data_IF_592815309413
#
_entry.id   IF_592815309413
#
_cell.length_a   1.000
_cell.length_b   1.000
_cell.length_c   1.000
_cell.angle_alpha   90.00
_cell.angle_beta   90.00
_cell.angle_gamma   90.00
#
_symmetry.space_group_name_H-M   'P 1'
#
loop_
_entity.id
_entity.type
_entity.pdbx_description
1 polymer ?
#
# COMPACT_ATOMS: atom_id res chain seq x y z
N UNK A 1 28.30 6.84 -16.65
CA UNK A 1 27.82 8.14 -17.34
C UNK A 1 26.97 8.37 -18.14
N UNK A 2 26.52 7.62 -18.62
CA UNK A 2 25.84 6.85 -19.70
C UNK A 2 23.91 6.35 -18.58
N UNK A 3 24.66 5.69 -18.31
CA UNK A 3 23.38 4.49 -17.22
C UNK A 3 22.93 4.92 -16.06
N UNK A 4 23.94 5.71 -15.83
CA UNK A 4 23.23 7.11 -14.35
C UNK A 4 22.27 8.09 -14.96
N UNK A 5 22.43 8.24 -16.40
CA UNK A 5 21.86 9.41 -16.75
C UNK A 5 20.56 8.99 -17.44
N UNK A 6 20.32 7.63 -17.54
CA UNK A 6 19.13 7.16 -18.44
C UNK A 6 18.44 6.59 -16.98
N UNK A 7 18.95 5.81 -15.76
CA UNK A 7 18.38 5.84 -14.50
C UNK A 7 17.61 7.05 -14.31
N UNK A 8 18.28 8.48 -14.29
CA UNK A 8 18.01 9.72 -13.89
C UNK A 8 16.29 10.04 -14.37
N UNK A 9 16.82 10.02 -16.03
CA UNK A 9 15.45 10.38 -16.91
C UNK A 9 14.16 9.12 -16.39
N UNK A 10 14.16 8.11 -15.84
CA UNK A 10 13.50 7.09 -16.00
C UNK A 10 12.88 7.72 -14.54
N UNK A 11 13.53 8.17 -13.92
CA UNK A 11 12.73 8.56 -12.19
C UNK A 11 12.25 9.84 -12.34
N UNK A 12 12.64 10.79 -13.35
CA UNK A 12 11.93 11.94 -13.65
C UNK A 12 10.70 11.72 -14.13
N UNK A 13 11.07 10.89 -15.25
CA UNK A 13 9.84 10.69 -16.12
C UNK A 13 8.63 9.96 -15.64
N UNK A 14 8.97 9.09 -14.19
CA UNK A 14 7.71 8.40 -13.31
C UNK A 14 7.59 9.46 -12.39
N UNK A 15 8.17 10.64 -11.90
CA UNK A 15 7.68 11.64 -11.31
C UNK A 15 6.80 12.86 -11.95
N UNK A 16 7.15 13.13 -13.20
CA UNK A 16 6.30 14.02 -13.81
C UNK A 16 4.89 13.21 -14.18
N UNK A 17 4.89 11.79 -14.43
CA UNK A 17 3.44 10.86 -14.26
C UNK A 17 2.78 10.83 -13.33
N UNK A 18 3.72 10.37 -11.96
CA UNK A 18 2.84 10.22 -10.70
C UNK A 18 2.54 11.36 -10.18
N UNK A 19 2.89 12.75 -10.46
CA UNK A 19 2.53 14.20 -10.46
C UNK A 19 0.66 14.59 -11.34
N UNK A 20 0.65 13.58 -12.32
CA UNK A 20 -0.59 14.04 -13.31
C UNK A 20 -1.50 12.79 -12.33
N UNK A 21 -1.10 11.71 -12.15
CA UNK A 21 -1.45 10.74 -11.24
C UNK A 21 -2.68 11.01 -10.31
N UNK A 22 -1.90 12.34 -9.63
CA UNK A 22 -2.05 12.35 -8.17
C UNK A 22 -3.11 13.66 -8.55
N UNK A 23 -2.80 14.61 -9.62
CA UNK A 23 -3.47 15.22 -9.51
C UNK A 23 -5.49 15.11 -10.42
N UNK A 24 -4.88 14.05 -11.18
CA UNK A 24 -6.26 13.41 -11.78
C UNK A 24 -7.17 12.80 -10.59
N UNK A 25 -6.34 12.52 -9.71
CA UNK A 25 -6.91 11.51 -8.56
C UNK A 25 -7.99 12.66 -7.70
N UNK A 26 -7.10 13.67 -7.59
CA UNK A 26 -7.31 14.79 -6.52
C UNK A 26 -8.48 15.53 -7.11
N UNK A 27 -8.27 16.18 -8.17
CA UNK A 27 -9.38 16.70 -8.72
C UNK A 27 -10.95 16.03 -9.20
N UNK A 28 -10.84 14.53 -8.73
CA UNK A 28 -12.23 14.07 -7.99
C UNK A 28 -12.36 13.04 -6.89
N UNK A 29 -11.59 13.85 -5.79
CA UNK A 29 -11.63 13.95 -4.89
C UNK A 29 -11.19 11.86 -4.19
N UNK A 30 -10.44 11.25 -5.07
CA UNK A 30 -10.48 10.00 -4.86
C UNK A 30 -9.27 9.98 -3.80
N UNK A 31 -8.99 9.28 -2.51
CA UNK A 31 -7.92 9.09 -1.67
C UNK A 31 -7.19 7.99 -2.22
N UNK A 32 -5.94 7.78 -2.51
CA UNK A 32 -5.50 7.07 -3.39
C UNK A 32 -3.99 6.03 -2.20
N UNK A 33 -4.35 4.87 -1.70
CA UNK A 33 -3.31 4.39 -0.67
C UNK A 33 -2.46 3.20 -1.79
N UNK A 34 -0.70 3.60 -1.25
CA UNK A 34 -0.53 2.21 -2.21
C UNK A 34 0.09 1.40 -0.91
N UNK A 35 -0.59 -0.01 -1.17
CA UNK A 35 0.27 -1.29 0.07
C UNK A 35 1.49 -1.62 -0.31
N UNK A 36 2.57 -0.93 0.24
CA UNK A 36 3.79 -2.18 0.29
C UNK A 36 3.82 -3.24 1.58
N UNK A 37 4.81 -4.34 1.01
CA UNK A 37 5.12 -5.01 2.18
C UNK A 37 6.14 -5.90 1.94
N UNK A 38 6.63 -7.05 1.73
CA UNK A 38 7.16 -7.97 1.65
C UNK A 38 6.24 -9.10 1.11
N UNK A 39 6.62 -10.34 0.40
CA UNK A 39 5.90 -11.23 0.26
C UNK A 39 5.67 -11.99 1.50
N UNK A 40 3.86 -12.28 1.03
CA UNK A 40 3.57 -13.21 2.53
C UNK A 40 3.28 -12.01 3.38
N UNK A 41 3.50 -11.01 3.54
CA UNK A 41 3.07 -10.11 4.71
C UNK A 41 1.76 -10.26 5.29
N UNK A 42 0.83 -10.11 4.08
CA UNK A 42 -0.94 -10.17 3.96
C UNK A 42 -1.23 -9.22 3.64
N UNK A 43 -0.72 -8.38 2.46
CA UNK A 43 -1.31 -6.79 1.70
C UNK A 43 -3.12 -7.54 1.47
N UNK A 44 -2.91 -8.70 0.48
CA UNK A 44 -4.71 -9.07 0.03
C UNK A 44 -5.40 -8.97 1.23
N UNK A 45 -4.94 -10.17 2.08
CA UNK A 45 -5.78 -10.27 3.62
C UNK A 45 -6.40 -9.24 4.54
N UNK A 46 -5.22 -7.94 4.41
CA UNK A 46 -5.41 -6.70 4.98
C UNK A 46 -6.10 -5.86 4.29
N UNK A 47 -6.29 -5.61 2.74
CA UNK A 47 -6.92 -5.32 1.93
C UNK A 47 -8.39 -5.64 2.04
N UNK A 48 -8.79 -7.00 2.03
CA UNK A 48 -9.94 -7.89 2.08
C UNK A 48 -11.09 -6.92 3.79
N UNK A 49 -9.94 -6.92 4.54
CA UNK A 49 -10.35 -6.65 5.86
C UNK A 49 -10.90 -5.05 5.97
N UNK A 50 -9.97 -4.59 5.09
CA UNK A 50 -10.06 -2.94 5.15
C UNK A 50 -11.77 -2.27 4.10
N UNK A 51 -11.79 -3.20 3.05
CA UNK A 51 -12.59 -3.01 1.90
C UNK A 51 -14.15 -3.47 3.17
N UNK A 52 -13.97 -4.99 3.50
CA UNK A 52 -15.04 -5.13 3.98
C UNK A 52 -16.00 -4.33 5.49
N UNK A 53 -14.78 -3.91 6.09
CA UNK A 53 -14.94 -2.46 7.03
C UNK A 53 -15.75 -1.13 6.39
N UNK A 54 -15.05 -0.78 5.37
CA UNK A 54 -15.60 0.53 4.73
C UNK A 54 -16.82 0.40 3.71
N UNK A 55 -16.90 -0.93 2.78
CA UNK A 55 -17.81 -0.72 1.98
C UNK A 55 -19.21 -0.16 2.90
N UNK A 56 -20.01 -0.26 3.55
CA UNK A 56 -20.88 0.03 4.02
C UNK A 56 -20.94 1.51 3.88
N UNK A 57 -19.78 2.59 3.95
CA UNK A 57 -20.21 3.76 3.56
C UNK A 57 -19.59 4.49 2.63
N UNK A 58 -18.68 3.79 1.88
CA UNK A 58 -17.65 4.42 1.40
C UNK A 58 -17.68 3.50 -0.39
N UNK A 59 -17.34 3.89 -1.22
CA UNK A 59 -16.97 3.31 -2.56
C UNK A 59 -15.42 3.02 -2.89
N UNK A 60 -15.36 1.91 -2.96
CA UNK A 60 -13.67 1.74 -3.19
C UNK A 60 -13.67 1.03 -4.64
N UNK A 61 -12.14 0.94 -5.11
CA UNK A 61 -11.95 -0.13 -5.75
C UNK A 61 -10.44 -0.52 -5.45
N UNK A 62 -9.80 -1.74 -6.41
CA UNK A 62 -8.58 -1.75 -6.19
C UNK A 62 -7.68 -1.70 -7.93
N UNK A 63 -6.57 -2.00 -7.72
CA UNK A 63 -5.65 -2.23 -8.79
C UNK A 63 -4.43 -3.03 -7.99
N UNK A 64 -4.53 -4.55 -8.56
CA UNK A 64 -3.29 -5.24 -7.56
C UNK A 64 -2.44 -5.63 -8.34
N UNK A 65 -1.28 -5.15 -8.13
CA UNK A 65 0.10 -5.72 -9.16
C UNK A 65 0.86 -7.38 -8.33
N UNK A 66 0.91 -7.87 -9.50
CA UNK A 66 1.99 -9.31 -9.17
C UNK A 66 2.60 -9.11 -10.35
N UNK A 67 4.24 -9.99 -10.54
CA UNK A 67 4.80 -10.62 -11.29
C UNK A 67 3.68 -11.08 -12.19
N UNK A 68 3.21 -12.22 -11.78
CA UNK A 68 2.28 -13.03 -12.62
C UNK A 68 0.77 -13.83 -12.06
N UNK A 69 0.06 -13.54 -12.63
CA UNK A 69 -1.14 -14.12 -12.31
C UNK A 69 -2.46 -13.37 -11.74
N UNK A 70 -3.77 -13.66 -11.04
CA UNK A 70 -4.94 -12.91 -11.14
C UNK A 70 -5.28 -12.95 -9.86
N UNK A 71 -4.65 -14.12 -8.71
CA UNK A 71 -5.30 -14.59 -7.53
C UNK A 71 -5.84 -13.62 -6.84
N UNK A 72 -4.59 -12.50 -6.47
CA UNK A 72 -5.28 -11.54 -5.22
C UNK A 72 -6.67 -10.87 -5.79
N UNK A 73 -6.40 -10.00 -7.29
CA UNK A 73 -7.37 -9.31 -7.98
C UNK A 73 -8.90 -10.64 -8.12
N UNK A 74 -9.29 -11.51 -8.43
CA UNK A 74 -10.26 -12.25 -8.47
C UNK A 74 -10.65 -12.82 -6.38
N UNK A 75 -9.71 -12.29 -5.58
CA UNK A 75 -9.96 -12.41 -3.86
C UNK A 75 -10.74 -11.08 -3.83
N UNK A 76 -10.60 -9.95 -4.58
CA UNK A 76 -10.81 -8.71 -4.39
C UNK A 76 -12.19 -8.66 -4.94
N UNK A 77 -12.36 -8.83 -6.29
CA UNK A 77 -13.58 -8.81 -7.13
C UNK A 77 -14.61 -9.99 -6.39
N UNK A 78 -14.24 -11.07 -5.53
CA UNK A 78 -15.25 -11.29 -4.84
C UNK A 78 -15.97 -10.64 -3.61
N UNK A 79 -15.36 -9.38 -3.14
CA UNK A 79 -16.36 -9.06 -2.58
C UNK A 79 -16.76 -7.98 -2.69
N UNK A 80 -16.88 -7.69 -4.23
CA UNK A 80 -18.14 -6.97 -5.10
C UNK A 80 -17.49 -5.38 -5.37
N UNK A 81 -16.23 -5.50 -5.26
CA UNK A 81 -15.38 -3.74 -5.33
C UNK A 81 -14.97 -4.03 -6.98
N UNK A 82 -15.02 -2.88 -8.12
CA UNK A 82 -14.13 -2.83 -9.32
C UNK A 82 -12.56 -3.38 -8.68
N UNK A 83 -12.14 -4.25 -9.33
CA UNK A 83 -10.57 -4.34 -9.34
C UNK A 83 -9.64 -4.36 -10.78
N UNK A 84 -8.66 -4.14 -10.86
CA UNK A 84 -8.16 -4.22 -12.41
C UNK A 84 -6.46 -5.20 -11.80
N UNK A 85 -6.20 -5.89 -12.44
CA UNK A 85 -4.57 -6.58 -12.26
C UNK A 85 -4.00 -6.07 -13.68
N UNK A 86 -2.68 -6.01 -12.63
CA UNK A 86 -1.94 -5.31 -13.23
C UNK A 86 -0.42 -6.66 -13.40
N UNK A 87 0.18 -7.16 -14.62
CA UNK A 87 1.09 -8.30 -14.48
C UNK A 87 2.39 -7.34 -14.94
N UNK A 88 3.46 -7.52 -13.93
CA UNK A 88 4.37 -6.66 -14.30
C UNK A 88 5.48 -7.56 -15.43
N UNK A 89 5.11 -8.76 -15.28
CA UNK A 89 6.15 -9.52 -16.51
C UNK A 89 7.74 -9.48 -15.95
N UNK A 90 7.73 -9.84 -14.47
CA UNK A 90 8.88 -10.12 -13.57
C UNK A 90 9.56 -8.70 -13.27
N UNK A 91 8.35 -7.39 -13.56
CA UNK A 91 9.56 -6.13 -12.20
C UNK A 91 8.73 -6.36 -11.39
N UNK A 92 9.37 -5.36 -10.24
CA UNK A 92 9.49 -5.83 -8.67
C UNK A 92 9.14 -4.82 -8.05
N UNK A 93 8.12 -3.85 -8.98
CA UNK A 93 7.30 -2.92 -8.63
C UNK A 93 6.16 -2.27 -9.52
N UNK A 94 5.25 -1.57 -8.98
CA UNK A 94 4.39 -0.79 -10.05
C UNK A 94 5.27 0.67 -9.94
N UNK A 95 5.05 1.39 -11.28
CA UNK A 95 5.50 2.63 -11.64
C UNK A 95 3.80 3.17 -12.23
N UNK A 96 4.09 4.83 -12.48
CA UNK A 96 2.96 5.74 -11.97
C UNK A 96 2.47 5.59 -13.76
N UNK A 97 3.27 4.99 -14.68
CA UNK A 97 2.63 5.00 -16.20
C UNK A 97 1.86 3.50 -16.19
N UNK A 98 2.39 2.48 -15.53
CA UNK A 98 1.59 1.34 -15.45
C UNK A 98 -0.06 1.52 -14.44
N UNK A 99 0.03 2.23 -13.56
CA UNK A 99 -1.29 2.87 -12.93
C UNK A 99 -1.98 3.83 -14.12
N UNK A 100 -1.40 4.98 -14.29
CA UNK A 100 -2.23 5.61 -15.62
C UNK A 100 -2.73 4.48 -17.16
N UNK A 101 -1.82 4.01 -17.08
CA UNK A 101 -2.45 2.78 -18.31
C UNK A 101 -3.86 2.27 -17.76
N UNK A 102 -4.15 1.71 -16.69
CA UNK A 102 -5.29 1.40 -15.95
C UNK A 102 -6.66 2.03 -15.84
N UNK A 103 -6.05 3.12 -15.36
CA UNK A 103 -6.93 4.23 -15.06
C UNK A 103 -8.46 4.20 -15.80
N UNK A 104 -8.33 3.95 -16.99
CA UNK A 104 -9.54 4.26 -18.07
C UNK A 104 -10.10 2.65 -17.99
N UNK A 105 -9.68 1.81 -17.58
CA UNK A 105 -10.51 0.42 -17.25
C UNK A 105 -11.47 0.65 -15.85
N UNK A 106 -11.30 1.33 -14.73
CA UNK A 106 -12.04 1.61 -13.59
C UNK A 106 -13.00 2.74 -13.83
N UNK A 107 -14.41 2.63 -13.31
CA UNK A 107 -15.63 3.36 -13.35
C UNK A 107 -15.23 4.01 -11.44
N UNK A 108 -14.18 5.08 -11.65
CA UNK A 108 -14.53 5.69 -10.73
C UNK A 108 -15.27 6.89 -10.03
N UNK A 109 -16.44 6.72 -11.11
CA UNK A 109 -17.53 7.75 -10.86
C UNK A 109 -18.14 7.74 -8.98
N UNK A 110 -17.63 8.50 -8.63
CA UNK A 110 -18.07 8.82 -6.93
C UNK A 110 -17.19 8.17 -6.01
N UNK A 111 -16.00 7.29 -6.51
CA UNK A 111 -15.34 6.44 -6.13
C UNK A 111 -14.71 7.50 -4.49
N UNK A 112 -14.61 6.90 -3.36
CA UNK A 112 -13.86 7.76 -2.11
C UNK A 112 -12.71 6.55 -2.13
N UNK A 113 -12.26 5.78 -2.47
CA UNK A 113 -11.17 5.27 -1.86
C UNK A 113 -10.89 4.63 -3.14
N UNK A 114 -9.09 4.61 -3.68
CA UNK A 114 -8.39 3.54 -4.45
C UNK A 114 -7.16 3.03 -4.02
N UNK A 115 -7.08 1.58 -3.42
CA UNK A 115 -6.13 0.85 -3.31
C UNK A 115 -5.41 -0.21 -4.36
N UNK A 116 -3.93 0.73 -4.29
CA UNK A 116 -3.00 -0.10 -4.81
C UNK A 116 -2.25 -1.15 -4.48
N UNK A 117 -2.52 -2.46 -4.36
CA UNK A 117 -1.59 -3.41 -3.99
C UNK A 117 -0.57 -3.57 -5.14
N UNK A 118 0.47 -3.20 -4.02
CA UNK A 118 2.16 -3.06 -5.07
C UNK A 118 2.68 -4.87 -5.00
N UNK A 119 3.86 -4.81 -6.02
CA UNK A 119 4.32 -6.12 -5.87
C UNK A 119 5.10 -6.12 -4.29
N UNK A 120 4.94 -7.28 -3.76
CA UNK A 120 5.72 -8.17 -2.62
C UNK A 120 7.17 -7.87 -2.70
N UNK A 121 7.40 -6.37 -2.16
CA UNK A 121 8.94 -5.90 -1.68
C UNK A 121 8.80 -4.84 -1.40
N UNK A 122 9.97 -4.62 -0.95
CA UNK A 122 10.20 -3.44 0.61
C UNK A 122 11.26 -2.79 0.03
N UNK A 123 11.61 -3.12 -1.02
CA UNK A 123 13.04 -1.96 -1.79
C UNK A 123 12.70 -1.36 -2.99
N UNK A 124 12.39 -1.92 -4.17
CA UNK A 124 12.37 -1.47 -5.08
C UNK A 124 10.41 -0.16 -4.97
N UNK A 125 9.69 -0.84 -4.56
CA UNK A 125 8.65 0.45 -4.71
C UNK A 125 9.32 1.42 -3.92
N UNK A 126 10.09 1.33 -2.82
CA UNK A 126 10.17 2.35 -1.88
C UNK A 126 10.46 3.71 -2.65
N UNK A 127 10.67 3.53 -4.34
CA UNK A 127 12.13 4.25 -5.05
C UNK A 127 11.03 5.00 -6.02
N UNK A 128 9.60 4.51 -6.07
CA UNK A 128 8.86 4.74 -7.39
C UNK A 128 7.69 6.03 -6.52
N UNK A 129 7.34 6.97 -6.89
CA UNK A 129 5.95 7.16 -6.58
C UNK A 129 5.24 6.62 -7.65
N UNK A 130 3.68 6.75 -7.27
CA UNK A 130 2.65 6.31 -8.09
C UNK A 130 1.46 7.42 -8.53
N UNK A 131 1.87 8.63 -7.83
CA UNK A 131 0.57 9.73 -7.26
C UNK A 131 -0.30 9.29 -6.55
N UNK A 132 0.07 8.44 -5.34
CA UNK A 132 -0.85 8.26 -4.48
C UNK A 132 -0.55 9.15 -2.93
N UNK A 133 -1.58 9.81 -2.62
CA UNK A 133 -1.52 10.27 -1.13
C UNK A 133 -0.82 9.74 0.23
N UNK A 134 -1.44 7.97 0.40
CA UNK A 134 -0.35 7.15 1.50
C UNK A 134 -0.14 5.82 0.83
N UNK A 135 1.41 6.08 1.18
CA UNK A 135 2.09 5.05 0.97
C UNK A 135 2.16 3.86 2.04
N UNK A 136 1.27 2.87 2.47
CA UNK A 136 1.47 1.99 3.71
C UNK A 136 2.28 0.87 3.42
N UNK A 137 2.60 0.86 5.15
CA UNK A 137 3.89 -0.76 5.17
C UNK A 137 3.15 -1.88 5.51
N UNK A 138 2.89 -2.55 4.78
CA UNK A 138 2.47 -3.66 5.94
C UNK A 138 3.64 -4.79 6.55
N UNK A 139 4.28 -4.45 8.00
CA UNK A 139 4.91 -5.36 8.01
C UNK A 139 4.81 -6.61 8.78
N UNK A 140 4.98 -7.58 8.77
CA UNK A 140 4.30 -8.82 9.43
C UNK A 140 4.96 -9.61 10.74
N UNK A 141 4.69 -9.90 11.49
CA UNK A 141 5.34 -10.21 12.99
C UNK A 141 6.39 -11.22 12.33
N UNK A 142 6.23 -12.37 11.60
CA UNK A 142 7.23 -13.51 11.24
C UNK A 142 8.07 -12.93 10.64
N UNK A 143 8.19 -11.59 10.23
CA UNK A 143 9.22 -11.51 9.27
C UNK A 143 10.35 -10.96 10.22
N UNK A 144 10.63 -10.14 10.86
CA UNK A 144 11.13 -10.26 11.97
C UNK A 144 11.24 -8.73 12.62
N UNK A 145 11.70 -8.46 13.77
CA UNK A 145 11.32 -7.26 13.87
C UNK A 145 12.59 -5.67 13.61
N UNK A 146 13.47 -6.50 13.42
CA UNK A 146 14.65 -5.32 12.45
C UNK A 146 14.69 -4.81 10.90
N UNK A 147 13.31 -5.50 10.63
CA UNK A 147 12.91 -4.70 9.12
C UNK A 147 13.29 -3.05 9.14
N UNK A 148 12.20 -2.41 9.62
CA UNK A 148 12.93 -0.79 9.72
C UNK A 148 14.19 -0.56 9.43
N UNK A 149 14.90 -1.04 10.25
CA UNK A 149 16.51 -0.87 10.59
C UNK A 149 16.92 -1.71 9.08
N UNK A 150 16.65 -2.75 8.85
CA UNK A 150 17.54 -2.74 7.12
C UNK A 150 16.78 -2.12 6.00
N UNK A 151 15.24 -1.77 5.81
CA UNK A 151 14.95 -1.32 4.73
C UNK A 151 14.46 0.30 4.96
N UNK A 152 15.35 1.58 5.00
CA UNK A 152 14.73 2.67 6.37
C UNK A 152 14.31 3.50 4.99
N UNK A 153 14.35 3.52 3.95
CA UNK A 153 13.71 4.09 2.57
C UNK A 153 12.18 4.15 2.89
N UNK A 154 11.69 2.91 2.56
CA UNK A 154 10.03 2.60 2.68
C UNK A 154 9.68 2.77 4.37
N UNK A 155 10.34 2.65 5.18
CA UNK A 155 9.79 3.07 6.29
C UNK A 155 9.92 4.70 6.42
N UNK A 156 10.86 5.75 6.54
CA UNK A 156 10.90 6.80 6.00
C UNK A 156 9.98 7.48 5.54
N UNK A 157 9.67 6.85 4.63
CA UNK A 157 8.05 7.81 3.62
C UNK A 157 6.68 6.99 3.53
N UNK A 158 7.12 6.02 4.60
CA UNK A 158 5.90 5.73 4.78
C UNK A 158 4.82 6.59 5.57
N UNK A 159 3.24 7.15 5.16
CA UNK A 159 1.88 7.72 5.60
C UNK A 159 1.41 6.75 6.63
N UNK A 160 1.77 5.30 6.83
CA UNK A 160 1.03 4.46 7.70
C UNK A 160 1.64 3.52 8.03
N UNK A 161 2.23 3.06 9.27
CA UNK A 161 2.64 1.46 9.13
C UNK A 161 1.73 0.27 9.67
N UNK A 162 1.53 -0.60 9.22
CA UNK A 162 0.62 -1.69 10.06
C UNK A 162 1.74 -2.80 10.26
N UNK A 163 1.50 -3.05 11.49
CA UNK A 163 2.47 -4.95 11.96
C UNK A 163 1.43 -5.34 12.22
N UNK A 164 1.57 -6.31 11.26
CA UNK A 164 0.39 -7.77 10.58
C UNK A 164 0.49 -8.61 11.57
N UNK A 165 -0.46 -9.53 11.95
CA UNK A 165 -0.31 -10.93 12.50
C UNK A 165 0.35 -11.07 13.90
N UNK A 166 -0.26 -9.82 14.54
CA UNK A 166 0.08 -10.27 16.13
C UNK A 166 -0.27 -11.48 16.91
N UNK A 167 -1.35 -11.88 16.22
CA UNK A 167 -1.62 -13.30 16.68
C UNK A 167 -0.46 -13.79 16.92
N UNK A 168 0.41 -14.03 16.14
CA UNK A 168 1.33 -14.90 16.11
C UNK A 168 2.70 -15.00 16.96
N UNK A 169 2.48 -13.47 18.12
CA UNK A 169 3.74 -12.72 18.41
C UNK A 169 4.08 -14.33 19.45
N UNK A 170 3.32 -14.50 19.95
CA UNK A 170 3.57 -16.13 20.95
C UNK A 170 4.50 -17.09 20.40
N UNK A 171 4.35 -17.31 19.32
CA UNK A 171 5.40 -17.83 18.49
C UNK A 171 6.63 -18.04 17.50
N UNK A 172 6.72 -16.30 17.46
CA UNK A 172 7.62 -15.95 16.57
C UNK A 172 8.35 -14.66 17.80
N UNK A 173 9.95 -14.92 16.98
CA UNK A 173 10.71 -14.12 18.25
C UNK A 173 10.87 -12.59 17.80
N UNK A 174 9.81 -11.60 17.74
CA UNK A 174 9.42 -11.02 17.53
C UNK A 174 9.38 -9.61 18.36
N UNK A 175 9.99 -8.54 18.37
CA UNK A 175 9.84 -7.67 19.71
C UNK A 175 9.14 -6.64 18.55
N UNK A 176 7.95 -6.08 19.51
CA UNK A 176 7.27 -4.90 19.18
C UNK A 176 7.99 -3.63 19.76
N UNK A 177 8.64 -3.35 20.57
CA UNK A 177 9.05 -2.44 21.36
C UNK A 177 10.62 -1.91 19.94
N UNK A 178 11.33 -2.48 20.14
CA UNK A 178 12.37 -2.68 18.91
C UNK A 178 12.08 -2.23 17.92
N UNK A 179 10.45 -2.90 16.93
CA UNK A 179 10.37 -2.50 15.55
C UNK A 179 9.49 -1.16 15.80
N UNK A 180 9.11 -0.55 16.75
CA UNK A 180 8.04 0.92 16.59
C UNK A 180 8.79 1.83 16.93
N UNK A 181 9.84 1.60 17.76
CA UNK A 181 11.53 2.45 18.34
C UNK A 181 11.98 2.61 16.66
N UNK A 182 12.15 1.58 16.26
CA UNK A 182 13.54 2.06 14.77
C UNK A 182 12.20 2.37 13.70
N UNK A 183 10.98 2.00 13.85
CA UNK A 183 10.04 3.06 13.10
C UNK A 183 10.17 4.26 12.82
N UNK A 184 10.42 4.68 14.36
CA UNK A 184 9.91 6.06 15.01
C UNK A 184 10.97 7.19 14.73
N UNK A 185 12.35 6.39 14.98
CA UNK A 185 13.31 6.20 14.68
C UNK A 185 13.77 7.33 13.38
N UNK A 186 12.94 6.73 11.92
CA UNK A 186 12.97 7.05 10.76
C UNK A 186 11.39 8.06 10.59
N UNK A 187 10.69 8.01 10.95
CA UNK A 187 9.72 8.46 10.91
C UNK A 187 9.00 8.87 12.40
N UNK A 188 9.08 10.02 12.86
CA UNK A 188 8.80 10.28 14.38
C UNK A 188 7.42 10.29 14.48
N UNK A 189 6.65 10.59 13.76
CA UNK A 189 4.78 11.18 13.40
C UNK A 189 3.73 9.92 12.93
N UNK A 190 4.86 8.91 12.12
CA UNK A 190 4.08 7.78 11.31
C UNK A 190 2.74 7.39 12.16
N UNK A 191 2.10 7.42 12.10
CA UNK A 191 0.74 6.77 12.72
C UNK A 191 1.25 4.89 12.72
N UNK A 192 1.29 4.20 13.64
CA UNK A 192 1.31 2.80 13.69
C UNK A 192 0.66 2.12 14.33
N UNK A 193 -0.14 0.73 13.35
CA UNK A 193 -1.29 0.36 13.66
C UNK A 193 -1.21 -1.29 13.81
N UNK A 194 -1.21 -1.80 14.96
CA UNK A 194 -0.85 -3.15 14.97
C UNK A 194 -2.53 -3.87 15.29
N UNK A 195 -2.07 -4.77 14.30
CA UNK A 195 -3.35 -5.65 14.00
C UNK A 195 -2.95 -7.34 13.81
N UNK A 196 -3.97 -8.28 14.15
CA UNK A 196 -4.80 -9.29 13.15
C UNK A 196 -5.40 -9.29 12.12
N UNK A 197 -5.22 -9.51 10.92
CA UNK A 197 -6.25 -9.69 9.99
C UNK A 197 -7.13 -11.12 10.50
N UNK A 198 -6.57 -11.85 10.89
CA UNK A 198 -7.13 -13.30 11.13
C UNK A 198 -7.99 -13.51 12.26
N UNK A 199 -7.61 -12.66 13.51
CA UNK A 199 -8.42 -12.31 14.57
C UNK A 199 -9.70 -11.13 14.60
N UNK A 200 -9.11 -9.88 13.38
CA UNK A 200 -9.38 -9.07 13.81
C UNK A 200 -9.05 -7.74 14.60
N UNK A 201 -7.75 -8.30 15.66
CA UNK A 201 -7.65 -7.60 16.66
C UNK A 201 -6.84 -6.23 16.09
N UNK A 202 -7.55 -4.87 16.27
CA UNK A 202 -6.83 -3.78 15.91
C UNK A 202 -6.99 -2.82 14.46
N UNK A 203 -7.96 -4.17 13.73
CA UNK A 203 -8.45 -3.06 12.83
C UNK A 203 -9.73 -2.23 12.57
N UNK A 204 -10.45 -2.06 13.68
CA UNK A 204 -11.20 -0.78 14.11
C UNK A 204 -10.45 0.07 14.32
N UNK A 205 -9.27 0.73 14.85
CA UNK A 205 -8.48 1.82 15.01
C UNK A 205 -7.96 2.15 13.86
N UNK A 206 -7.53 1.06 12.77
CA UNK A 206 -6.64 1.28 11.43
C UNK A 206 -8.12 1.68 10.39
N UNK A 207 -9.41 1.48 10.81
CA UNK A 207 -10.57 2.16 10.25
C UNK A 207 -10.87 3.12 10.40
N UNK A 208 -11.42 3.11 11.48
CA UNK A 208 -11.24 4.82 11.41
C UNK A 208 -10.10 5.53 11.28
N UNK A 209 -8.83 5.67 11.36
CA UNK A 209 -8.22 6.48 10.86
C UNK A 209 -8.20 6.28 9.99
N UNK A 210 -8.60 5.61 8.78
CA UNK A 210 -8.87 5.63 6.96
C UNK A 210 -10.02 6.79 7.40
N UNK A 211 -11.15 6.41 7.44
CA UNK A 211 -12.35 7.38 7.44
C UNK A 211 -11.86 8.65 7.98
N UNK A 212 -11.00 8.83 8.69
CA UNK A 212 -11.00 10.14 8.70
C UNK A 212 -10.26 10.80 7.95
N UNK A 213 -9.06 10.27 6.76
CA UNK A 213 -8.72 10.65 6.44
C UNK A 213 -9.40 10.57 4.49
N UNK A 214 -9.93 9.86 4.81
CA UNK A 214 -11.35 9.59 3.32
C UNK A 214 -12.27 11.13 3.10
N UNK A 215 -12.67 11.71 4.51
CA UNK A 215 -13.21 12.94 5.07
C UNK A 215 -12.69 13.69 4.94
N UNK A 216 -11.70 14.08 4.93
CA UNK A 216 -10.58 15.33 5.29
C UNK A 216 -10.14 15.93 3.53
N UNK A 217 -10.54 14.48 2.61
CA UNK A 217 -10.06 14.81 1.15
C UNK A 217 -11.03 15.46 0.57
N UNK A 218 -12.67 15.51 0.83
CA UNK A 218 -13.86 15.73 0.98
C UNK A 218 -13.75 17.51 0.68
#
# INVERSE_FOLDING_TARGET
>A
MAEIKILKNIMDENLSQAAKNRQWFRSRKILVLNLIASPGAGKTTFLEQTIKGLTPNFKLAAIEGDITGDHDAKRIEALGVPVVQINTEGGCHLDAHMIDSVLSSLDLSGLNFLFIENVGNLVCPAEFDLGEDLKVVVLSTPEGHDKPAKYPLIFSEAQAVIINKIDLLQAVDFDLIIAERDIRRLNPNVPIFRLSCKTGEGLDKWLQWLETQGTDNG
#
